data_IF_051262469839
#
_entry.id   IF_051262469839
#
_cell.length_a   1.000
_cell.length_b   1.000
_cell.length_c   1.000
_cell.angle_alpha   90.00
_cell.angle_beta   90.00
_cell.angle_gamma   90.00
#
_symmetry.space_group_name_H-M   'P 1'
#
loop_
_entity.id
_entity.type
_entity.pdbx_description
1 polymer ?
#
# COMPACT_ATOMS: atom_id res chain seq x y z
N UNK A 1 41.25 -45.47 -51.81
CA UNK A 1 40.90 -44.12 -51.46
C UNK A 1 39.31 -44.35 -50.83
N UNK A 2 38.84 -45.19 -51.81
CA UNK A 2 37.39 -46.22 -50.73
C UNK A 2 37.56 -45.73 -48.82
N UNK A 3 38.05 -46.49 -48.52
CA UNK A 3 37.78 -46.97 -47.98
C UNK A 3 38.34 -45.21 -46.65
N UNK A 4 39.26 -44.38 -46.98
CA UNK A 4 38.78 -42.76 -46.31
C UNK A 4 37.38 -42.21 -46.73
N UNK A 5 36.90 -42.52 -47.67
CA UNK A 5 35.49 -42.03 -47.95
C UNK A 5 34.47 -42.30 -47.31
N UNK A 6 34.85 -44.14 -46.76
CA UNK A 6 33.61 -44.09 -46.33
C UNK A 6 33.50 -43.73 -44.91
N UNK A 7 35.15 -43.85 -44.36
CA UNK A 7 35.12 -43.71 -43.52
C UNK A 7 34.24 -42.07 -43.01
N UNK A 8 34.91 -41.38 -43.74
CA UNK A 8 34.32 -39.71 -43.49
C UNK A 8 32.64 -40.16 -43.49
N UNK A 9 31.90 -40.42 -43.98
CA UNK A 9 30.41 -40.81 -44.68
C UNK A 9 30.06 -41.35 -43.24
N UNK A 10 31.01 -42.15 -42.39
CA UNK A 10 30.61 -42.64 -40.72
C UNK A 10 30.17 -41.80 -39.93
N UNK A 11 31.81 -40.78 -40.51
CA UNK A 11 31.49 -39.74 -39.28
C UNK A 11 30.59 -39.03 -39.20
N UNK A 12 30.32 -38.31 -40.68
CA UNK A 12 29.03 -37.39 -41.05
C UNK A 12 28.11 -37.75 -40.60
N UNK A 13 27.20 -39.12 -40.95
CA UNK A 13 26.14 -39.71 -40.45
C UNK A 13 26.14 -39.88 -38.19
N UNK A 14 27.34 -40.12 -38.07
CA UNK A 14 27.20 -40.44 -36.27
C UNK A 14 27.10 -38.75 -35.77
N UNK A 15 27.99 -37.99 -36.52
CA UNK A 15 27.58 -36.51 -36.28
C UNK A 15 26.21 -35.82 -36.72
N UNK A 16 25.64 -35.92 -37.30
CA UNK A 16 24.41 -35.22 -37.56
C UNK A 16 23.35 -35.86 -37.09
N UNK A 17 23.42 -37.43 -36.40
CA UNK A 17 22.91 -38.39 -35.80
C UNK A 17 22.78 -37.63 -33.86
N UNK A 18 24.06 -37.51 -33.38
CA UNK A 18 24.06 -36.40 -32.22
C UNK A 18 23.95 -35.11 -32.00
N UNK A 19 23.48 -34.13 -33.41
CA UNK A 19 23.12 -33.44 -33.20
C UNK A 19 21.53 -32.93 -33.40
N UNK A 20 21.16 -34.02 -34.32
CA UNK A 20 19.58 -33.68 -33.91
C UNK A 20 19.06 -34.49 -32.72
N UNK A 21 19.87 -35.30 -31.65
CA UNK A 21 19.51 -36.02 -30.80
C UNK A 21 19.33 -34.49 -29.78
N UNK A 22 20.46 -34.11 -29.86
CA UNK A 22 20.96 -33.09 -29.01
C UNK A 22 20.00 -31.53 -29.09
N UNK A 23 19.45 -31.42 -30.36
CA UNK A 23 18.21 -31.03 -31.05
C UNK A 23 17.25 -30.96 -30.19
N UNK A 24 16.22 -32.58 -30.62
CA UNK A 24 15.33 -33.22 -29.96
C UNK A 24 15.55 -32.87 -28.43
N UNK A 25 16.73 -33.18 -27.70
CA UNK A 25 16.59 -33.14 -26.55
C UNK A 25 16.18 -31.64 -25.46
N UNK A 26 16.78 -30.75 -26.27
CA UNK A 26 16.41 -29.41 -26.06
C UNK A 26 15.19 -29.19 -26.07
N UNK A 27 14.77 -29.03 -27.09
CA UNK A 27 13.34 -29.22 -26.97
C UNK A 27 12.36 -29.81 -26.22
N UNK A 28 12.59 -30.89 -25.95
CA UNK A 28 11.88 -31.68 -24.62
C UNK A 28 12.17 -31.24 -23.45
N UNK A 29 12.86 -30.66 -23.28
CA UNK A 29 13.25 -30.04 -22.02
C UNK A 29 13.02 -28.71 -21.54
N UNK A 30 13.29 -27.99 -23.12
CA UNK A 30 12.46 -26.56 -22.69
C UNK A 30 11.08 -26.45 -22.66
N UNK A 31 10.12 -27.54 -23.42
CA UNK A 31 8.71 -27.85 -22.68
C UNK A 31 8.12 -28.47 -21.43
N UNK A 32 9.49 -29.14 -21.28
CA UNK A 32 9.53 -29.88 -19.90
C UNK A 32 9.50 -28.68 -18.62
N UNK A 33 10.25 -27.76 -19.23
CA UNK A 33 10.25 -26.40 -18.31
C UNK A 33 9.26 -25.09 -18.27
N UNK A 34 9.06 -25.13 -19.76
CA UNK A 34 8.32 -24.52 -20.03
C UNK A 34 6.63 -24.57 -19.05
N UNK A 35 6.31 -26.58 -19.46
CA UNK A 35 4.98 -26.97 -18.10
C UNK A 35 5.06 -26.63 -17.00
N UNK A 36 6.36 -26.99 -16.07
CA UNK A 36 6.69 -26.50 -14.76
C UNK A 36 6.72 -25.01 -14.18
N UNK A 37 6.70 -23.99 -15.11
CA UNK A 37 7.36 -22.93 -14.95
C UNK A 37 5.69 -22.42 -14.84
N UNK A 38 4.58 -22.65 -16.03
CA UNK A 38 3.51 -22.32 -16.15
C UNK A 38 2.52 -23.17 -14.41
N UNK A 39 2.96 -24.55 -14.00
CA UNK A 39 2.70 -25.21 -12.87
C UNK A 39 2.56 -23.65 -11.63
N UNK A 40 4.04 -23.55 -11.63
CA UNK A 40 4.52 -22.93 -10.51
C UNK A 40 4.08 -21.45 -10.47
N UNK A 41 3.91 -20.70 -11.25
CA UNK A 41 3.01 -19.29 -11.65
C UNK A 41 1.11 -19.69 -10.89
N UNK A 42 1.38 -20.57 -11.76
CA UNK A 42 -0.68 -21.05 -10.97
C UNK A 42 -0.44 -21.33 -9.68
N UNK A 43 0.28 -22.39 -8.74
CA UNK A 43 0.44 -22.55 -7.94
C UNK A 43 0.35 -20.96 -6.77
N UNK A 44 1.44 -20.00 -7.40
CA UNK A 44 2.03 -18.93 -6.97
C UNK A 44 0.63 -17.73 -6.88
N UNK A 45 -0.30 -17.97 -7.81
CA UNK A 45 -1.15 -16.98 -7.95
C UNK A 45 -2.36 -17.54 -6.95
N UNK A 46 -2.55 -18.62 -6.75
CA UNK A 46 -3.47 -19.74 -5.62
C UNK A 46 -3.17 -19.23 -4.74
N UNK A 47 -1.68 -19.12 -4.34
CA UNK A 47 -1.16 -19.13 -3.20
C UNK A 47 -1.31 -17.72 -2.23
N UNK A 48 -1.15 -16.71 -3.46
CA UNK A 48 -1.39 -15.54 -3.25
C UNK A 48 -3.21 -14.79 -3.12
N UNK A 49 -3.68 -15.82 -3.94
CA UNK A 49 -5.18 -15.44 -3.77
C UNK A 49 -5.74 -15.84 -2.27
N UNK A 50 -5.34 -16.93 -2.21
CA UNK A 50 -5.68 -17.70 -0.16
C UNK A 50 -5.28 -16.81 0.38
N UNK A 51 -3.76 -15.81 0.38
CA UNK A 51 -3.80 -15.32 1.26
C UNK A 51 -3.97 -14.14 1.47
N UNK A 52 -4.76 -13.59 0.39
CA UNK A 52 -5.58 -12.37 -0.06
C UNK A 52 -6.68 -12.42 0.45
N UNK A 53 -7.22 -13.44 0.34
CA UNK A 53 -8.55 -14.09 0.94
C UNK A 53 -8.62 -13.71 2.72
N UNK A 54 -7.39 -14.89 3.22
CA UNK A 54 -7.03 -15.15 4.91
C UNK A 54 -7.30 -13.31 4.90
N UNK A 55 -5.86 -12.47 4.74
CA UNK A 55 -6.03 -11.12 5.12
C UNK A 55 -7.88 -10.42 4.83
N UNK A 56 -8.43 -10.50 4.23
CA UNK A 56 -9.48 -9.89 3.85
C UNK A 56 -10.79 -10.19 4.82
N UNK A 57 -10.02 -11.68 5.15
CA UNK A 57 -11.53 -12.49 6.23
C UNK A 57 -11.41 -11.77 8.03
N UNK A 58 -9.40 -12.09 7.72
CA UNK A 58 -9.21 -11.82 9.08
C UNK A 58 -8.64 -10.03 9.65
N UNK A 59 -8.93 -9.35 8.38
CA UNK A 59 -8.38 -7.73 8.29
C UNK A 59 -9.57 -6.88 7.85
N UNK A 60 -10.34 -7.39 7.16
CA UNK A 60 -11.46 -7.16 6.10
C UNK A 60 -10.72 -6.19 4.52
N UNK A 61 -11.79 -6.06 3.75
CA UNK A 61 -11.92 -5.90 2.53
C UNK A 61 -10.87 -5.22 2.02
N UNK A 62 -11.09 -3.64 3.02
CA UNK A 62 -10.77 -2.50 2.51
C UNK A 62 -9.91 -2.13 3.31
N UNK A 63 -8.63 -1.17 2.65
CA UNK A 63 -7.31 -1.02 3.21
C UNK A 63 -7.66 -0.15 4.55
N UNK A 64 -8.88 0.63 4.70
CA UNK A 64 -9.36 1.30 6.37
C UNK A 64 -9.49 0.25 7.26
N UNK A 65 -10.20 -0.98 7.03
CA UNK A 65 -10.57 -2.26 7.51
C UNK A 65 -9.41 -2.60 8.20
N UNK A 66 -8.44 -3.01 7.00
CA UNK A 66 -7.20 -3.51 7.49
C UNK A 66 -6.17 -2.81 8.33
N UNK A 67 -6.39 -1.85 8.51
CA UNK A 67 -5.15 -1.22 9.35
C UNK A 67 -6.19 -0.86 11.15
N UNK A 68 -7.51 -0.71 10.76
CA UNK A 68 -8.16 -0.88 12.23
C UNK A 68 -8.34 -1.99 12.74
N UNK A 69 -8.19 -3.52 11.66
CA UNK A 69 -8.53 -4.32 12.58
C UNK A 69 -7.12 -5.35 12.63
N UNK A 70 -6.38 -4.47 12.45
CA UNK A 70 -4.46 -5.55 12.38
C UNK A 70 -4.06 -4.45 14.38
N UNK A 71 -4.37 -5.42 14.84
CA UNK A 71 -4.26 -4.96 16.76
C UNK A 71 -2.53 -5.08 16.70
N UNK A 72 -2.12 -5.11 15.90
CA UNK A 72 -0.51 -4.69 15.63
C UNK A 72 0.10 -3.44 15.24
N UNK A 73 -1.02 -3.28 14.83
CA UNK A 73 -0.57 -1.35 14.45
C UNK A 73 -0.96 -0.23 14.97
N UNK A 74 0.28 0.20 15.50
CA UNK A 74 0.10 1.52 16.30
C UNK A 74 -0.22 2.42 15.88
N UNK A 75 -0.95 3.35 17.06
CA UNK A 75 -2.28 4.36 16.88
C UNK A 75 -1.60 5.40 16.18
N UNK A 76 -0.31 5.84 16.10
CA UNK A 76 0.60 6.73 15.18
C UNK A 76 0.32 6.34 13.74
N UNK A 77 0.79 4.60 13.34
CA UNK A 77 1.10 4.44 11.65
C UNK A 77 -0.38 4.76 11.54
N UNK A 78 -1.78 4.11 11.95
CA UNK A 78 -3.28 4.52 11.67
C UNK A 78 -3.33 6.00 11.51
N UNK A 79 -2.79 7.09 12.62
CA UNK A 79 -2.98 8.32 12.30
C UNK A 79 -2.37 8.55 10.77
N UNK A 80 -1.29 8.50 10.69
CA UNK A 80 -0.11 8.77 9.65
C UNK A 80 -0.83 8.21 8.27
N UNK A 81 -1.24 7.13 8.08
CA UNK A 81 -2.17 6.43 7.49
C UNK A 81 -3.52 7.50 6.76
N UNK A 82 -4.34 7.96 7.55
CA UNK A 82 -5.64 8.78 6.99
C UNK A 82 -5.14 9.65 6.76
N UNK A 83 -3.95 10.28 7.75
CA UNK A 83 -3.74 11.46 7.24
C UNK A 83 -2.97 11.64 5.48
N UNK A 84 -2.11 10.62 5.09
CA UNK A 84 -1.94 10.86 4.02
C UNK A 84 -2.75 10.45 3.14
N UNK A 85 -3.89 9.66 3.52
CA UNK A 85 -5.16 9.46 1.97
C UNK A 85 -6.03 10.39 1.63
N UNK A 86 -5.92 11.97 2.49
CA UNK A 86 -6.72 12.67 1.87
C UNK A 86 -6.01 13.95 1.51
N UNK A 87 -4.51 13.59 1.73
CA UNK A 87 -3.76 14.70 1.54
C UNK A 87 -3.94 15.72 0.39
N UNK A 88 -4.24 16.91 -0.01
CA UNK A 88 -3.88 17.76 -0.83
C UNK A 88 -2.83 17.39 -1.62
N UNK A 89 -2.49 17.33 -2.68
CA UNK A 89 -1.21 17.36 -3.58
C UNK A 89 -0.53 18.65 -3.22
N UNK A 90 -0.58 19.18 -2.93
CA UNK A 90 0.63 20.28 -2.66
C UNK A 90 0.96 20.13 -0.89
N UNK A 91 0.55 19.28 -0.26
CA UNK A 91 0.96 19.26 1.28
C UNK A 91 1.84 17.88 1.63
N UNK A 92 1.89 17.53 2.57
CA UNK A 92 2.63 16.42 3.45
C UNK A 92 1.87 16.48 4.67
N UNK A 93 1.95 15.43 5.22
CA UNK A 93 0.63 14.90 6.33
C UNK A 93 1.63 13.68 7.26
N UNK A 94 1.76 14.02 8.45
CA UNK A 94 2.35 12.99 9.19
C UNK A 94 1.19 12.91 10.43
N UNK A 95 1.83 11.98 11.76
CA UNK A 95 1.42 12.18 13.11
C UNK A 95 2.92 11.91 13.87
N UNK A 96 2.88 12.85 14.50
CA UNK A 96 3.61 12.37 16.09
C UNK A 96 2.93 12.70 16.77
N UNK A 97 4.30 12.02 18.03
CA UNK A 97 3.62 11.68 19.51
C UNK A 97 4.22 13.13 20.20
N UNK A 98 3.15 13.95 21.38
CA UNK A 98 4.47 15.02 21.87
C UNK A 98 3.75 14.48 23.15
N UNK A 99 3.43 13.89 23.77
CA UNK A 99 3.53 12.66 25.25
C UNK A 99 3.14 11.24 25.25
N UNK A 100 3.17 10.96 26.27
CA UNK A 100 3.13 9.43 26.20
C UNK A 100 1.64 8.72 25.39
N UNK A 101 0.37 9.45 25.34
CA UNK A 101 -0.71 9.39 24.76
C UNK A 101 -1.44 10.06 23.94
N UNK A 102 -0.62 11.35 23.46
CA UNK A 102 -1.02 12.66 22.94
C UNK A 102 -0.34 12.71 21.36
N UNK A 103 -1.41 12.09 20.87
CA UNK A 103 -0.70 12.31 19.58
C UNK A 103 -1.03 13.15 18.10
N UNK A 104 0.14 14.29 17.65
CA UNK A 104 -0.25 15.35 17.00
C UNK A 104 -0.82 15.25 15.81
N UNK A 105 -1.34 15.22 14.49
CA UNK A 105 -1.57 15.07 13.41
C UNK A 105 -1.54 16.70 12.37
N UNK A 106 -0.36 16.84 11.55
CA UNK A 106 0.03 17.45 10.95
C UNK A 106 -0.43 17.23 9.37
N UNK A 107 -0.78 19.18 9.09
CA UNK A 107 -0.98 18.56 7.22
C UNK A 107 0.33 20.52 7.56
N UNK A 108 1.32 19.70 6.64
CA UNK A 108 2.52 20.89 6.25
C UNK A 108 1.77 21.21 4.16
N UNK A 109 2.01 22.75 3.99
CA UNK A 109 1.38 22.72 2.60
C UNK A 109 2.28 24.09 2.46
N UNK A 110 2.51 24.47 1.03
CA UNK A 110 3.06 25.60 0.98
C UNK A 110 1.85 27.26 1.09
N UNK A 111 0.85 26.61 0.60
CA UNK A 111 -0.41 27.67 1.15
C UNK A 111 -1.29 26.73 2.25
N UNK A 112 -1.90 27.39 3.10
CA UNK A 112 -2.90 26.91 3.72
C UNK A 112 -4.04 26.65 2.86
N UNK A 113 -4.95 25.13 2.67
CA UNK A 113 -6.15 24.97 2.20
C UNK A 113 -7.27 25.78 2.35
N UNK A 114 -8.30 26.36 2.00
CA UNK A 114 -9.47 26.89 2.46
C UNK A 114 -9.82 26.07 3.63
N UNK A 115 -11.19 26.87 4.45
CA UNK A 115 -11.67 26.35 5.55
C UNK A 115 -12.15 25.31 5.16
N UNK A 116 -13.05 25.34 4.29
CA UNK A 116 -14.17 24.02 3.81
C UNK A 116 -12.48 22.60 3.57
N UNK A 117 -11.61 22.60 2.83
CA UNK A 117 -11.17 22.12 2.93
C UNK A 117 -10.26 21.17 4.01
N UNK A 118 -9.76 22.40 4.65
CA UNK A 118 -8.97 21.73 6.39
C UNK A 118 -10.29 21.18 6.89
N UNK A 119 -11.78 21.58 6.70
CA UNK A 119 -12.58 20.78 7.56
C UNK A 119 -13.27 19.43 6.94
N UNK A 120 -12.71 18.83 5.77
CA UNK A 120 -13.06 17.92 4.81
C UNK A 120 -11.81 16.93 5.32
N UNK A 121 -10.42 17.52 5.33
CA UNK A 121 -9.37 16.66 6.05
C UNK A 121 -9.86 16.68 7.51
N UNK A 122 -9.64 16.93 8.52
CA UNK A 122 -10.51 17.13 9.86
C UNK A 122 -11.61 16.05 9.96
N UNK A 123 -12.26 15.97 9.13
CA UNK A 123 -13.72 14.97 9.16
C UNK A 123 -12.71 13.52 8.43
N UNK A 124 -12.10 13.27 7.73
CA UNK A 124 -11.46 11.96 7.25
C UNK A 124 -10.75 11.62 7.67
N UNK A 125 -9.97 12.52 8.90
CA UNK A 125 -9.35 11.47 9.75
C UNK A 125 -9.92 11.42 11.01
N UNK A 126 -10.76 12.15 11.87
CA UNK A 126 -11.68 11.97 12.76
C UNK A 126 -12.27 11.08 12.67
N UNK A 127 -12.82 10.99 11.04
CA UNK A 127 -13.80 9.47 11.38
C UNK A 127 -13.36 8.12 11.55
N UNK A 128 -12.37 7.93 11.49
CA UNK A 128 -11.75 6.60 11.84
C UNK A 128 -10.80 6.02 13.06
N UNK A 129 -10.56 7.54 13.43
CA UNK A 129 -9.76 7.22 15.39
C UNK A 129 -10.83 7.93 15.74
N UNK A 130 -10.64 7.52 17.32
CA UNK A 130 -11.44 8.04 18.36
C UNK A 130 -10.48 9.79 18.36
N UNK A 131 -10.98 10.63 18.68
CA UNK A 131 -10.50 11.75 18.85
C UNK A 131 -10.20 12.00 19.87
N UNK A 132 -10.35 11.39 21.03
CA UNK A 132 -9.89 11.35 22.63
C UNK A 132 -8.08 11.19 22.87
N UNK A 133 -7.85 10.44 21.62
CA UNK A 133 -6.10 10.02 21.61
C UNK A 133 -5.58 11.29 20.33
N UNK A 134 -5.99 11.99 19.67
CA UNK A 134 -5.93 13.17 18.88
C UNK A 134 -5.69 14.55 19.85
N UNK A 135 -4.11 14.65 20.25
CA UNK A 135 -4.22 15.99 20.96
C UNK A 135 -4.17 17.18 20.31
N UNK A 136 -4.12 17.21 19.04
CA UNK A 136 -4.36 18.56 18.05
C UNK A 136 -3.85 17.97 16.59
N UNK A 137 -4.78 18.29 15.77
CA UNK A 137 -4.16 18.44 14.57
C UNK A 137 -3.75 20.06 13.77
N UNK A 138 -2.93 19.99 13.69
CA UNK A 138 -1.79 21.48 12.79
C UNK A 138 -1.57 21.63 11.73
N UNK A 139 -2.53 22.63 11.21
CA UNK A 139 -2.09 23.16 9.58
C UNK A 139 -1.09 24.40 9.56
N UNK A 140 -0.28 23.69 9.18
CA UNK A 140 1.32 24.31 8.72
C UNK A 140 1.51 25.19 7.46
N UNK A 141 1.27 26.41 7.51
CA UNK A 141 1.97 26.83 6.13
C UNK A 141 3.37 27.14 6.74
N UNK A 142 4.45 27.01 5.17
CA UNK A 142 5.75 26.82 5.04
C UNK A 142 7.04 27.97 5.68
N UNK A 143 5.74 29.13 5.04
CA UNK A 143 6.14 30.78 5.62
C UNK A 143 5.27 31.01 6.27
N UNK A 144 4.54 30.65 6.99
CA UNK A 144 3.31 31.33 7.17
C UNK A 144 2.35 30.91 8.61
N UNK A 145 1.48 31.23 8.65
CA UNK A 145 0.44 30.29 10.29
C UNK A 145 0.50 29.49 10.20
N UNK A 146 0.21 29.04 11.19
CA UNK A 146 0.16 27.55 11.67
C UNK A 146 -1.32 27.95 12.65
N UNK A 147 -2.35 26.90 11.95
CA UNK A 147 -3.65 26.93 12.50
C UNK A 147 -3.90 25.35 13.27
N UNK A 148 -4.52 25.56 14.45
CA UNK A 148 -4.50 24.11 15.30
C UNK A 148 -5.86 24.46 15.87
N UNK A 149 -6.32 23.08 15.63
CA UNK A 149 -7.66 22.31 16.39
C UNK A 149 -7.07 21.37 17.52
N UNK A 150 -6.99 22.20 18.42
CA UNK A 150 -6.92 21.21 19.70
C UNK A 150 -7.88 20.44 20.13
N UNK A 151 -7.42 19.43 21.22
CA UNK A 151 -8.12 18.18 21.63
C UNK A 151 -9.61 18.81 21.67
N UNK A 152 -9.86 19.80 22.66
CA UNK A 152 -11.17 20.70 23.51
C UNK A 152 -11.97 20.87 22.13
N UNK A 153 -12.17 21.19 21.32
CA UNK A 153 -12.53 21.11 19.69
C UNK A 153 -12.79 20.60 19.23
N UNK A 154 -12.07 19.64 19.06
CA UNK A 154 -12.14 17.99 18.56
C UNK A 154 -13.05 17.08 18.96
N UNK A 155 -13.38 17.10 20.50
CA UNK A 155 -14.16 16.78 21.57
C UNK A 155 -15.91 17.00 21.61
N UNK A 156 -15.66 18.39 20.76
CA UNK A 156 -17.15 18.96 20.85
C UNK A 156 -17.81 18.23 19.81
N UNK A 157 -17.76 17.74 18.80
CA UNK A 157 -18.08 16.78 17.73
C UNK A 157 -18.35 15.11 17.89
N UNK A 158 -19.50 15.27 18.00
CA UNK A 158 -20.32 13.91 18.72
C UNK A 158 -19.98 13.12 18.16
N UNK A 159 -19.90 13.00 16.80
CA UNK A 159 -19.64 12.02 15.36
C UNK A 159 -19.02 12.46 14.22
N UNK A 160 -17.96 12.35 13.84
CA UNK A 160 -17.34 12.33 13.27
C UNK A 160 -17.60 11.74 11.64
N UNK A 161 -18.14 10.85 12.05
CA UNK A 161 -18.36 10.13 10.98
C UNK A 161 -19.60 10.42 9.81
N UNK A 162 -20.41 11.55 10.60
CA UNK A 162 -21.96 12.04 10.30
C UNK A 162 -21.53 13.39 10.55
N UNK A 163 -20.54 14.08 10.49
CA UNK A 163 -20.25 15.52 11.22
C UNK A 163 -20.48 16.35 9.87
N UNK A 164 -21.44 17.76 10.16
CA UNK A 164 -21.55 18.74 9.61
C UNK A 164 -20.22 19.47 9.12
N UNK A 165 -19.92 19.96 8.04
CA UNK A 165 -19.05 21.41 7.72
C UNK A 165 -19.27 22.07 8.49
N UNK A 166 -20.20 22.45 8.99
CA UNK A 166 -20.90 23.74 9.80
C UNK A 166 -20.79 23.63 11.37
N UNK A 167 -20.80 22.23 11.40
CA UNK A 167 -20.07 22.04 12.78
C UNK A 167 -18.91 21.85 13.26
N UNK A 168 -18.01 21.81 12.11
CA UNK A 168 -16.99 21.05 12.53
C UNK A 168 -15.93 22.50 12.56
N UNK A 169 -16.49 23.58 11.76
CA UNK A 169 -16.60 24.91 11.67
C UNK A 169 -16.62 25.48 13.01
N UNK A 170 -17.91 25.22 13.44
CA UNK A 170 -18.29 26.17 14.44
C UNK A 170 -17.31 25.60 15.83
N UNK A 171 -16.42 24.51 15.63
CA UNK A 171 -16.33 23.81 16.91
C UNK A 171 -14.02 24.09 17.16
N UNK A 172 -13.76 23.93 15.72
CA UNK A 172 -12.38 24.54 15.54
C UNK A 172 -11.98 25.45 15.22
N UNK A 173 -12.83 26.09 14.23
CA UNK A 173 -12.33 27.42 13.22
C UNK A 173 -13.48 28.63 13.67
#
# INVERSE_FOLDING_TARGET
MVVAAATLVLHAVIFLGFHYYEQSLKQTYARENQARHSQWKREDQEREKKLQQAMNEQYGRTPEERVYHNPAMDLKQLLSFFAKRNLPKACEAGAGVDRFTEFSVYLKCVRLPAKEVRTQYLRSILAWVNPAYVFQVAFIEEDGPTIVAEQPCLLKVKNWSSARDSEIIRACF
#
